data_IF_980506502637
#
_entry.id   IF_980506502637
#
_cell.length_a   1.000
_cell.length_b   1.000
_cell.length_c   1.000
_cell.angle_alpha   90.00
_cell.angle_beta   90.00
_cell.angle_gamma   90.00
#
_symmetry.space_group_name_H-M   'P 1'
#
loop_
_entity.id
_entity.type
_entity.pdbx_description
1 polymer ?
#
# COMPACT_ATOMS: atom_id res chain seq x y z
N UNK A 1 12.59 8.70 -5.17
CA UNK A 1 13.26 7.60 -5.30
C UNK A 1 12.39 7.08 -6.87
N UNK A 2 13.05 6.93 -8.08
CA UNK A 2 12.54 6.73 -9.31
C UNK A 2 11.85 5.04 -9.24
N UNK A 3 10.82 4.90 -9.77
CA UNK A 3 10.01 3.92 -9.77
C UNK A 3 9.29 3.45 -10.93
N UNK A 4 9.69 2.47 -11.39
CA UNK A 4 8.63 2.10 -12.60
C UNK A 4 7.69 1.33 -12.69
N UNK A 5 6.73 1.77 -12.78
CA UNK A 5 5.33 1.01 -12.83
C UNK A 5 4.74 0.93 -14.30
N UNK A 6 4.59 0.05 -15.01
CA UNK A 6 3.74 -0.41 -16.25
C UNK A 6 4.55 0.70 -17.37
N UNK A 7 6.34 0.40 -17.47
CA UNK A 7 7.09 1.69 -18.51
C UNK A 7 6.79 3.06 -17.59
N UNK A 8 5.99 3.58 -17.04
CA UNK A 8 6.40 4.98 -16.51
C UNK A 8 6.89 5.13 -15.03
N UNK A 9 7.55 6.03 -15.37
CA UNK A 9 8.75 6.13 -14.34
C UNK A 9 7.87 7.14 -13.29
N UNK A 10 8.07 6.94 -12.06
CA UNK A 10 7.35 7.93 -10.87
C UNK A 10 8.24 8.13 -9.86
N UNK A 11 8.67 9.49 -9.64
CA UNK A 11 9.41 9.90 -8.37
C UNK A 11 8.18 9.90 -7.20
N UNK A 12 8.73 8.70 -6.50
CA UNK A 12 8.10 8.96 -5.04
C UNK A 12 9.06 8.52 -3.47
N UNK A 13 8.99 9.75 -2.77
CA UNK A 13 9.51 9.61 -1.76
C UNK A 13 8.44 9.28 -0.51
N UNK A 14 9.68 8.81 0.62
CA UNK A 14 8.45 8.28 2.24
C UNK A 14 7.72 9.54 2.33
N UNK A 15 7.90 10.72 2.02
CA UNK A 15 7.50 11.99 2.72
C UNK A 15 6.02 12.52 1.93
N UNK A 16 5.99 11.40 0.39
CA UNK A 16 5.11 11.66 0.15
C UNK A 16 3.63 10.73 -0.18
N UNK A 17 3.92 9.32 0.57
CA UNK A 17 3.39 8.68 1.04
C UNK A 17 2.72 9.23 2.23
N UNK A 18 3.60 9.67 3.75
CA UNK A 18 3.54 9.88 4.60
C UNK A 18 2.21 11.15 5.19
N UNK A 19 2.33 12.24 4.09
CA UNK A 19 1.54 13.13 3.11
C UNK A 19 0.03 12.64 2.95
N UNK A 20 0.31 11.55 2.05
CA UNK A 20 -1.19 11.41 1.54
C UNK A 20 -1.79 10.19 2.83
N UNK A 21 -0.97 9.28 3.71
CA UNK A 21 -1.25 8.66 4.70
C UNK A 21 -2.02 9.60 6.06
N UNK A 22 -2.02 11.04 5.79
CA UNK A 22 -2.47 11.92 6.54
C UNK A 22 -4.13 12.35 6.21
N UNK A 23 -4.13 12.00 5.32
CA UNK A 23 -5.79 12.67 4.83
C UNK A 23 -6.67 11.50 3.92
N UNK A 24 -6.07 10.01 4.31
CA UNK A 24 -6.52 8.78 3.63
C UNK A 24 -7.00 8.02 4.96
N UNK A 25 -8.19 8.17 4.76
CA UNK A 25 -9.34 6.72 5.39
C UNK A 25 -8.57 5.17 5.16
N UNK A 26 -7.93 4.00 6.22
CA UNK A 26 -7.66 3.36 5.32
C UNK A 26 -9.07 1.98 5.22
N UNK A 27 -8.86 1.41 3.94
CA UNK A 27 -9.86 0.50 3.35
C UNK A 27 -10.06 -0.76 4.89
N UNK A 28 -10.77 -1.44 4.32
CA UNK A 28 -10.88 -2.80 5.06
C UNK A 28 -9.78 -3.72 4.82
N UNK A 29 -9.28 -4.25 5.19
CA UNK A 29 -8.71 -5.70 4.76
C UNK A 29 -9.29 -6.77 4.84
N UNK A 30 -10.24 -6.72 3.17
CA UNK A 30 -11.06 -7.54 3.21
C UNK A 30 -10.62 -7.97 1.79
N UNK A 31 -10.86 -9.84 1.39
CA UNK A 31 -10.90 -10.41 0.23
C UNK A 31 -9.11 -10.33 0.04
N UNK A 32 -9.02 -9.42 -1.06
CA UNK A 32 -7.38 -9.56 -1.82
C UNK A 32 -6.48 -9.24 -1.19
N UNK A 33 -6.95 -7.85 -0.30
CA UNK A 33 -6.27 -7.07 0.85
C UNK A 33 -5.31 -7.85 1.98
N UNK A 34 -3.97 -8.58 0.99
CA UNK A 34 -3.64 -9.42 2.58
C UNK A 34 -2.50 -8.62 3.09
N UNK A 35 -2.18 -7.86 2.34
CA UNK A 35 -0.53 -6.92 2.36
C UNK A 35 -0.66 -5.76 3.40
N UNK A 36 -0.81 -5.08 3.85
CA UNK A 36 -0.83 -3.84 4.22
C UNK A 36 0.47 -3.09 5.39
N UNK A 37 0.89 -1.68 5.47
CA UNK A 37 1.51 -0.82 5.93
C UNK A 37 0.85 -0.55 7.29
N UNK A 38 1.44 -0.47 8.38
CA UNK A 38 1.18 0.46 9.91
C UNK A 38 1.75 1.94 9.78
N UNK A 39 0.64 2.99 9.67
CA UNK A 39 1.27 4.08 10.04
C UNK A 39 0.07 5.17 10.55
N UNK A 40 0.19 6.11 11.98
CA UNK A 40 -0.59 6.09 13.30
C UNK A 40 -1.41 5.03 14.04
N UNK A 41 -0.96 3.83 13.97
CA UNK A 41 -2.08 3.08 14.46
C UNK A 41 -2.87 2.56 13.61
N UNK A 42 -3.40 3.26 12.23
CA UNK A 42 -3.93 2.36 11.38
C UNK A 42 -3.44 1.57 10.27
N UNK A 43 -4.17 0.87 9.64
CA UNK A 43 -3.64 -0.32 8.64
C UNK A 43 -4.04 -0.05 7.26
N UNK A 44 -2.74 -0.07 6.77
CA UNK A 44 -3.33 0.71 5.28
C UNK A 44 -3.00 -0.46 4.26
N UNK A 45 -4.00 -0.68 3.17
CA UNK A 45 -3.49 -1.60 2.15
C UNK A 45 -2.72 -1.57 1.45
N UNK A 46 -1.36 -2.29 1.14
CA UNK A 46 -0.08 -1.51 0.29
C UNK A 46 -0.86 -1.26 -1.13
N UNK A 47 -1.80 -1.95 -1.77
CA UNK A 47 -2.57 -1.18 -2.78
C UNK A 47 -3.00 -0.09 -3.38
N UNK A 48 -3.79 0.56 -2.03
CA UNK A 48 -4.52 1.63 -1.72
C UNK A 48 -3.45 2.99 -1.62
N UNK A 49 -2.11 2.46 -0.66
CA UNK A 49 -1.24 3.92 -0.47
C UNK A 49 -0.64 3.56 -2.06
N UNK A 50 -0.36 3.14 -3.02
CA UNK A 50 0.49 3.12 -4.15
C UNK A 50 -0.91 3.73 -5.05
N UNK A 51 -2.25 3.79 -4.99
CA UNK A 51 -3.20 3.93 -5.75
C UNK A 51 -3.05 5.57 -5.31
N UNK A 52 -3.24 6.12 -4.28
CA UNK A 52 -3.41 7.03 -3.34
C UNK A 52 -1.87 8.32 -3.65
N UNK A 53 -0.75 7.38 -3.51
CA UNK A 53 0.09 8.54 -3.93
C UNK A 53 0.50 8.84 -5.53
N UNK A 54 0.23 7.99 -6.68
CA UNK A 54 0.47 7.57 -7.81
C UNK A 54 -0.64 8.18 -8.40
N UNK A 55 -2.01 8.33 -8.43
CA UNK A 55 -3.24 8.66 -9.09
C UNK A 55 -3.73 7.68 -10.13
N UNK A 56 -2.79 5.75 -10.09
CA UNK A 56 -2.66 5.15 -10.46
C UNK A 56 -4.59 4.09 -10.13
N UNK A 57 -5.38 3.85 -10.92
CA UNK A 57 -6.16 2.46 -10.49
C UNK A 57 -5.29 1.25 -9.88
N UNK A 58 -5.66 0.79 -9.13
CA UNK A 58 -5.51 -0.72 -8.44
C UNK A 58 -5.50 -1.50 -9.73
N UNK A 59 -5.75 -1.37 -10.27
CA UNK A 59 -5.83 -2.77 -11.86
C UNK A 59 -4.68 -2.32 -12.50
N UNK A 60 -3.88 -1.35 -12.33
CA UNK A 60 -2.70 -0.58 -13.51
C UNK A 60 -1.06 -1.56 -12.92
N UNK A 61 -1.60 -2.29 -11.37
CA UNK A 61 -0.44 -2.38 -11.05
C UNK A 61 -0.72 -3.27 -9.87
N UNK A 62 0.36 -4.32 -9.93
CA UNK A 62 -0.01 -5.66 -9.00
C UNK A 62 0.22 -5.12 -7.13
N UNK A 63 0.17 -6.43 -6.79
CA UNK A 63 0.72 -5.99 -5.21
C UNK A 63 2.17 -6.37 -5.09
N UNK A 64 2.76 -6.79 -5.46
CA UNK A 64 4.29 -7.03 -5.90
C UNK A 64 5.02 -5.86 -5.63
N UNK A 65 4.24 -5.18 -7.44
CA UNK A 65 4.75 -3.21 -7.36
C UNK A 65 4.16 -2.67 -6.14
N UNK A 66 3.25 -2.73 -5.43
CA UNK A 66 3.32 -2.05 -4.51
C UNK A 66 4.31 -2.57 -2.90
N UNK A 67 4.67 -3.55 -2.18
CA UNK A 67 4.97 -4.46 -1.82
C UNK A 67 6.58 -3.78 -2.03
N UNK A 68 7.73 -4.22 -3.26
CA UNK A 68 8.49 -3.43 -3.63
C UNK A 68 8.58 -2.18 -3.48
N UNK A 69 7.78 -1.61 -3.68
CA UNK A 69 8.39 0.21 -3.40
C UNK A 69 8.08 0.55 -1.98
N UNK A 70 7.25 -0.03 -1.73
CA UNK A 70 6.50 0.80 -0.14
C UNK A 70 7.89 0.16 0.93
N UNK A 71 8.74 -1.19 0.29
CA UNK A 71 9.68 -2.00 1.52
C UNK A 71 11.26 -0.61 0.97
N UNK A 72 11.28 -0.83 -0.18
CA UNK A 72 12.08 0.10 -0.63
C UNK A 72 12.28 1.43 0.38
N UNK A 73 11.42 2.17 0.17
CA UNK A 73 10.80 3.55 1.14
C UNK A 73 11.05 3.16 2.70
N UNK A 74 10.87 1.79 2.72
CA UNK A 74 11.53 1.69 4.37
C UNK A 74 10.05 1.86 5.32
N UNK A 75 9.39 1.73 4.79
CA UNK A 75 7.87 0.83 5.00
C UNK A 75 7.76 -0.80 5.29
N UNK A 76 7.70 -0.94 6.71
CA UNK A 76 7.13 -2.07 7.22
C UNK A 76 6.19 -2.82 6.19
N UNK A 77 6.29 -3.47 5.39
CA UNK A 77 4.91 -4.31 5.06
C UNK A 77 4.43 -5.71 5.93
N UNK A 78 3.20 -6.07 6.59
CA UNK A 78 3.10 -6.81 6.96
C UNK A 78 1.83 -7.46 6.02
N UNK A 79 1.51 -9.32 6.79
CA UNK A 79 0.90 -9.92 5.90
C UNK A 79 -0.53 -10.09 7.00
N UNK A 80 -1.55 -9.88 6.70
CA UNK A 80 -2.39 -10.73 7.40
C UNK A 80 -2.22 -12.17 7.42
N UNK A 81 -2.31 -12.76 8.90
CA UNK A 81 -2.34 -13.91 9.54
C UNK A 81 -3.33 -14.66 9.16
N UNK A 82 -3.75 -15.82 8.40
CA UNK A 82 -5.19 -17.16 8.01
C UNK A 82 -5.74 -16.74 9.74
N UNK A 83 -5.64 -16.07 10.38
CA UNK A 83 -6.26 -16.17 11.68
C UNK A 83 -7.21 -15.04 11.83
N UNK A 84 -6.79 -14.06 10.80
CA UNK A 84 -7.37 -13.26 11.40
C UNK A 84 -8.59 -13.11 10.08
N UNK A 85 -8.47 -13.70 9.25
CA UNK A 85 -9.90 -14.35 7.76
C UNK A 85 -10.64 -14.99 8.89
N UNK A 86 -10.60 -15.52 9.78
CA UNK A 86 -11.58 -16.37 10.18
C UNK A 86 -12.66 -15.52 11.20
N UNK A 87 -11.93 -14.49 11.82
CA UNK A 87 -13.26 -13.72 12.93
C UNK A 87 -13.51 -12.57 12.05
N UNK A 88 -13.71 -12.48 10.89
CA UNK A 88 -14.66 -11.50 10.08
C UNK A 88 -15.56 -12.05 9.17
N UNK A 89 -15.74 -13.63 9.13
CA UNK A 89 -16.78 -14.27 8.80
C UNK A 89 -18.46 -14.04 10.42
#
# INVERSE_FOLDING_TARGET
>A
MVFIIRDKSYDIFREDIEKVLENLDPEPLRGRAKYYIEYKGKRYPIKQVISAVTGLPRIAFTASHAYRILTKLGFEVKQLSSEYEKKVK
#
